data_IF_518766998852
#
_entry.id   IF_518766998852
#
_cell.length_a   1.000
_cell.length_b   1.000
_cell.length_c   1.000
_cell.angle_alpha   90.00
_cell.angle_beta   90.00
_cell.angle_gamma   90.00
#
_symmetry.space_group_name_H-M   'P 1'
#
loop_
_entity.id
_entity.type
_entity.pdbx_description
1 polymer ?
#
# COMPACT_ATOMS: atom_id res chain seq x y z
N UNK A 1 -10.95 3.51 4.41
CA UNK A 1 -9.91 3.75 3.61
C UNK A 1 -8.30 3.64 4.48
N UNK A 2 -7.61 3.06 4.01
CA UNK A 2 -6.60 3.22 4.84
C UNK A 2 -5.31 4.30 4.28
N UNK A 3 -4.72 5.03 4.84
CA UNK A 3 -3.90 6.21 4.46
C UNK A 3 -2.53 5.98 4.95
N UNK A 4 -1.57 5.75 4.54
CA UNK A 4 0.07 5.70 5.02
C UNK A 4 0.84 6.89 4.55
N UNK A 5 1.42 7.00 5.85
CA UNK A 5 2.35 8.51 5.42
C UNK A 5 3.96 8.20 6.33
N UNK A 6 4.51 8.70 5.38
CA UNK A 6 5.89 8.41 5.31
C UNK A 6 6.55 10.05 5.47
N UNK A 7 7.68 10.14 5.87
CA UNK A 7 7.86 11.85 5.42
C UNK A 7 8.55 12.53 4.50
N UNK A 8 8.74 11.26 3.27
CA UNK A 8 9.01 11.40 1.76
C UNK A 8 7.97 11.23 0.88
N UNK A 9 6.77 10.57 1.08
CA UNK A 9 5.96 10.00 0.46
C UNK A 9 4.64 9.29 1.22
N UNK A 10 3.65 9.63 0.62
CA UNK A 10 2.62 9.11 1.17
C UNK A 10 1.37 8.29 -0.22
N UNK A 11 0.61 7.59 0.84
CA UNK A 11 -0.44 6.24 -0.38
C UNK A 11 -1.49 6.81 0.45
N UNK A 12 -2.82 6.85 -0.62
CA UNK A 12 -4.23 6.06 0.05
C UNK A 12 -4.23 4.97 -0.93
N UNK A 13 -5.22 4.05 0.03
CA UNK A 13 -5.27 2.81 -0.22
C UNK A 13 -6.95 2.81 0.16
N UNK A 14 -8.01 2.64 -0.72
CA UNK A 14 -9.43 2.44 -1.10
C UNK A 14 -9.65 1.18 -0.81
N UNK A 15 -9.66 0.44 -1.46
CA UNK A 15 -10.13 -1.29 -1.44
C UNK A 15 -9.15 -2.23 -0.92
N UNK A 16 -9.60 -3.06 0.09
CA UNK A 16 -8.89 -4.27 0.71
C UNK A 16 -9.51 -5.02 -0.15
N UNK A 17 -8.28 -6.14 -0.81
CA UNK A 17 -8.86 -7.23 -2.03
C UNK A 17 -8.65 -8.71 -1.17
N UNK A 18 -8.01 -8.45 -0.09
CA UNK A 18 -8.00 -10.14 0.93
C UNK A 18 -6.95 -9.75 1.82
N UNK A 19 -6.38 -10.65 2.65
CA UNK A 19 -5.43 -10.88 3.84
C UNK A 19 -4.73 -12.38 3.37
N UNK A 20 -3.54 -12.39 3.66
CA UNK A 20 -2.89 -13.40 3.64
C UNK A 20 -1.59 -13.64 4.35
N UNK A 21 -1.73 -14.77 4.88
CA UNK A 21 -0.01 -14.35 5.90
C UNK A 21 0.26 -13.79 6.85
N UNK A 22 -0.52 -12.70 7.62
CA UNK A 22 -0.55 -11.83 7.95
C UNK A 22 -0.14 -10.60 7.00
N UNK A 23 -0.35 -10.68 6.15
CA UNK A 23 -0.67 -9.59 5.37
C UNK A 23 -1.78 -8.94 4.53
N UNK A 24 -1.76 -7.62 3.96
CA UNK A 24 -3.52 -7.08 3.29
C UNK A 24 -2.54 -6.86 1.95
N UNK A 25 -3.48 -7.23 1.14
CA UNK A 25 -3.58 -6.33 -0.17
C UNK A 25 -4.60 -5.49 -0.28
N UNK A 26 -4.04 -4.07 -1.03
CA UNK A 26 -4.66 -3.03 -1.13
C UNK A 26 -4.64 -2.68 -2.53
N UNK A 27 -5.74 -2.37 -3.08
CA UNK A 27 -5.59 -1.32 -4.45
C UNK A 27 -5.68 0.53 -4.29
N UNK A 28 -5.00 0.98 -4.67
CA UNK A 28 -5.04 2.86 -4.38
C UNK A 28 -5.94 3.29 -4.97
N UNK A 29 -6.06 3.99 -4.30
CA UNK A 29 -7.24 5.34 -4.17
C UNK A 29 -6.59 6.19 -6.00
N UNK A 30 -7.53 5.78 -6.75
CA UNK A 30 -6.37 5.62 -8.44
C UNK A 30 -6.80 7.53 -8.98
N UNK A 31 -7.75 8.26 -7.74
CA UNK A 31 -7.28 9.56 -8.20
C UNK A 31 -6.61 10.46 -6.96
N UNK A 32 -6.08 9.89 -6.04
CA UNK A 32 -5.29 10.04 -4.48
C UNK A 32 -4.11 9.50 -5.18
N UNK A 33 -4.14 8.57 -5.41
CA UNK A 33 -2.66 7.91 -5.20
C UNK A 33 -2.15 7.53 -6.28
N UNK A 34 -0.68 7.23 -7.03
CA UNK A 34 -0.12 6.63 -7.86
C UNK A 34 1.31 6.36 -7.83
N UNK A 35 1.92 5.67 -8.19
CA UNK A 35 3.53 5.42 -7.80
C UNK A 35 3.63 5.00 -9.37
N UNK A 36 4.46 5.74 -9.51
CA UNK A 36 5.12 5.68 -10.76
C UNK A 36 6.90 5.59 -10.97
N UNK A 37 7.23 4.69 -11.19
CA UNK A 37 8.86 4.28 -11.02
C UNK A 37 9.25 4.01 -12.53
N UNK A 38 10.75 3.57 -12.55
CA UNK A 38 11.17 2.91 -13.93
C UNK A 38 11.07 4.43 -14.93
N UNK A 39 11.09 5.82 -14.13
CA UNK A 39 10.80 6.18 -15.33
C UNK A 39 9.07 6.97 -15.85
N UNK A 40 9.04 6.38 -15.29
CA UNK A 40 7.10 6.07 -15.78
C UNK A 40 6.67 4.87 -16.46
N UNK A 41 7.42 3.95 -16.65
CA UNK A 41 6.85 2.71 -17.36
C UNK A 41 6.25 1.82 -16.57
N UNK A 42 6.41 2.12 -15.19
CA UNK A 42 5.68 1.17 -14.31
C UNK A 42 4.58 2.20 -13.17
N UNK A 43 3.58 2.10 -13.24
CA UNK A 43 2.57 2.87 -12.24
C UNK A 43 2.08 1.45 -11.76
N UNK A 44 2.43 1.89 -10.23
CA UNK A 44 1.88 0.71 -9.52
C UNK A 44 0.49 0.96 -9.16
N UNK A 45 -0.61 0.09 -8.30
CA UNK A 45 -2.09 0.31 -8.74
C UNK A 45 -2.38 -0.44 -7.45
N UNK A 46 -1.27 -1.63 -6.41
CA UNK A 46 -1.58 -2.12 -5.32
C UNK A 46 -0.58 -1.84 -4.82
N UNK A 47 -0.67 -2.30 -3.15
CA UNK A 47 0.17 -2.30 -2.07
C UNK A 47 0.27 -3.83 -1.41
N UNK A 48 0.82 -4.06 -0.87
CA UNK A 48 1.05 -5.03 0.62
C UNK A 48 1.01 -4.15 1.84
N UNK A 49 0.34 -4.85 2.45
CA UNK A 49 0.97 -3.71 3.85
C UNK A 49 0.60 -4.95 5.38
N UNK A 50 2.49 -4.35 6.21
CA UNK A 50 2.03 -5.37 7.06
C UNK A 50 2.31 -4.75 8.53
N UNK A 51 1.90 -4.99 9.70
CA UNK A 51 0.56 -6.17 9.55
C UNK A 51 -0.49 -6.14 8.55
N UNK A 52 -0.97 -7.27 8.78
CA UNK A 52 -2.54 -6.93 7.61
C UNK A 52 -3.79 -6.06 8.36
N UNK A 53 -3.83 -5.84 9.40
CA UNK A 53 -4.61 -5.35 9.84
C UNK A 53 -3.78 -4.34 11.32
N UNK A 54 -3.50 -2.91 10.53
CA UNK A 54 -3.01 -2.12 11.05
C UNK A 54 -3.82 -1.31 12.30
N UNK A 55 -3.26 -0.99 13.29
CA UNK A 55 -3.86 -0.56 14.34
C UNK A 55 -3.97 1.23 13.61
N UNK A 56 -4.46 2.33 14.05
CA UNK A 56 -4.44 3.67 13.76
C UNK A 56 -3.35 4.23 14.77
N UNK A 57 -2.42 4.69 13.73
CA UNK A 57 -1.16 4.96 14.38
C UNK A 57 -0.06 4.31 14.66
N UNK A 58 -0.03 3.12 13.80
CA UNK A 58 1.34 1.83 13.87
C UNK A 58 2.00 2.20 12.76
N UNK A 59 2.98 1.55 12.97
CA UNK A 59 4.14 1.28 11.75
C UNK A 59 4.01 -0.11 11.10
N UNK A 60 4.06 0.39 9.60
CA UNK A 60 3.76 -0.79 8.67
C UNK A 60 4.51 -0.95 7.94
N UNK A 61 5.10 -2.04 6.71
CA UNK A 61 5.79 -2.11 5.87
C UNK A 61 4.77 -2.52 4.86
N UNK A 62 5.50 -1.68 3.78
CA UNK A 62 4.34 -0.86 2.68
C UNK A 62 5.69 -1.83 1.59
N UNK A 63 4.70 -2.92 1.17
CA UNK A 63 5.30 -3.34 -0.40
C UNK A 63 4.89 -2.88 -1.58
N UNK A 64 5.38 -2.44 -3.11
CA UNK A 64 4.54 -2.16 -4.23
C UNK A 64 4.11 -3.51 -4.65
N UNK A 65 3.40 -3.92 -5.63
CA UNK A 65 2.93 -5.14 -6.11
C UNK A 65 2.34 -4.06 -7.56
N UNK A 66 2.16 -4.55 -8.86
CA UNK A 66 1.94 -4.70 -10.11
C UNK A 66 0.22 -4.89 -10.36
N UNK A 67 0.24 -6.05 -9.60
CA UNK A 67 -1.23 -7.13 -9.55
C UNK A 67 -1.53 -7.60 -8.07
N UNK A 68 -2.71 -8.10 -7.95
CA UNK A 68 -2.50 -8.57 -6.49
C UNK A 68 -2.20 -10.25 -6.56
N UNK A 69 -1.63 -10.65 -8.04
CA UNK A 69 -0.99 -11.87 -7.71
C UNK A 69 0.49 -12.23 -7.84
N UNK A 70 0.83 -10.61 -8.14
CA UNK A 70 2.56 -10.38 -8.56
C UNK A 70 3.36 -11.14 -8.09
N UNK A 71 4.07 -11.90 -8.90
CA UNK A 71 5.44 -13.00 -8.18
C UNK A 71 6.14 -11.56 -7.00
N UNK A 72 6.99 -12.23 -6.24
CA UNK A 72 7.91 -12.03 -5.45
C UNK A 72 9.12 -11.07 -6.13
N UNK A 73 9.18 -11.18 -7.15
CA UNK A 73 10.55 -11.02 -7.77
C UNK A 73 10.17 -9.70 -8.41
N UNK A 74 8.89 -9.47 -8.80
CA UNK A 74 8.18 -7.61 -9.29
C UNK A 74 7.97 -7.17 -8.28
N UNK A 75 8.04 -7.78 -6.39
CA UNK A 75 7.56 -6.40 -5.59
C UNK A 75 8.34 -5.79 -5.06
N UNK A 76 8.07 -4.45 -4.70
CA UNK A 76 9.21 -2.99 -4.69
C UNK A 76 8.83 -2.41 -3.22
N UNK A 77 9.62 -3.16 -2.23
CA UNK A 77 9.56 -2.61 -0.93
C UNK A 77 9.61 -0.56 -1.07
N UNK A 78 8.64 -0.38 -0.16
CA UNK A 78 8.78 0.94 -0.51
C UNK A 78 9.49 1.81 0.86
N UNK A 79 9.10 1.11 1.91
CA UNK A 79 9.62 1.04 3.15
C UNK A 79 8.87 1.05 4.34
N UNK A 80 8.77 1.56 5.55
CA UNK A 80 7.82 1.35 7.30
C UNK A 80 7.33 3.02 6.90
N UNK A 81 6.46 3.09 7.36
CA UNK A 81 5.36 4.17 7.66
C UNK A 81 4.59 3.88 8.19
N UNK A 82 3.60 5.00 8.73
CA UNK A 82 2.83 5.37 9.57
C UNK A 82 0.99 4.76 8.95
N UNK A 83 0.27 4.29 9.49
CA UNK A 83 -0.89 4.21 9.06
C UNK A 83 -1.92 5.12 9.56
N UNK A 84 -3.08 5.23 9.20
CA UNK A 84 -3.96 5.76 9.65
C UNK A 84 -5.28 5.33 9.23
N UNK A 85 -6.39 5.11 9.89
CA UNK A 85 -7.41 4.26 9.92
C UNK A 85 -8.98 5.35 9.44
N UNK A 86 -9.21 5.69 7.93
CA UNK A 86 -9.86 7.21 8.28
C UNK A 86 -11.23 5.82 7.90
N UNK A 87 -11.81 6.68 9.51
CA UNK A 87 -13.59 5.80 9.15
C UNK A 87 -14.05 6.91 8.83
N UNK A 88 -14.61 6.73 7.78
CA UNK A 88 -15.55 7.75 6.41
C UNK A 88 -16.98 8.17 7.50
N UNK A 89 -16.56 9.49 7.86
CA UNK A 89 -18.01 9.69 8.40
C UNK A 89 -19.34 9.27 7.93
#
# INVERSE_FOLDING_TARGET
MLNIYSSNWSVVLDKQLGTQQGVSIWEFHRAASSVARDQGRRTYRYARIKPAEPKDGQEVEVTLILTPSSPESDWLPLGVATAHTINSI
#
